data_IF_106478908668
#
_entry.id   IF_106478908668
#
_cell.length_a   1.000
_cell.length_b   1.000
_cell.length_c   1.000
_cell.angle_alpha   90.00
_cell.angle_beta   90.00
_cell.angle_gamma   90.00
#
_symmetry.space_group_name_H-M   'P 1'
#
loop_
_entity.id
_entity.type
_entity.pdbx_description
1 polymer ?
#
# COMPACT_ATOMS: atom_id res chain seq x y z
N UNK A 1 -21.34 -9.84 19.23
CA UNK A 1 -20.27 -9.55 17.86
C UNK A 1 -21.03 -9.45 16.45
N UNK A 2 -21.56 -8.53 15.68
CA UNK A 2 -22.20 -8.29 14.78
C UNK A 2 -21.93 -9.08 13.47
N UNK A 3 -22.40 -9.59 13.11
CA UNK A 3 -21.96 -10.54 11.92
C UNK A 3 -21.72 -9.74 10.77
N UNK A 4 -20.40 -9.78 10.28
CA UNK A 4 -19.85 -8.73 8.98
C UNK A 4 -21.26 -9.03 7.80
N UNK A 5 -21.75 -8.08 7.52
CA UNK A 5 -22.79 -8.30 6.15
C UNK A 5 -21.84 -7.88 5.22
N UNK A 6 -21.11 -8.77 3.88
CA UNK A 6 -20.26 -8.77 2.76
C UNK A 6 -20.96 -7.94 1.93
N UNK A 7 -22.22 -7.46 1.74
CA UNK A 7 -22.66 -6.87 0.22
C UNK A 7 -22.76 -5.23 1.07
N UNK A 8 -23.19 -5.10 2.02
CA UNK A 8 -23.11 -4.01 2.42
C UNK A 8 -21.38 -2.97 2.68
N UNK A 9 -20.14 -4.18 3.15
CA UNK A 9 -19.10 -3.93 2.94
C UNK A 9 -18.67 -3.67 0.94
N UNK A 10 -19.70 -4.08 0.19
CA UNK A 10 -19.22 -4.07 -1.09
C UNK A 10 -19.82 -2.43 -1.34
N UNK A 11 -20.91 -2.27 -0.97
CA UNK A 11 -21.51 -0.94 -0.88
C UNK A 11 -21.03 0.44 -0.66
N UNK A 12 -20.34 0.68 0.38
CA UNK A 12 -20.03 1.04 1.23
C UNK A 12 -18.12 1.65 0.40
N UNK A 13 -17.33 0.28 0.09
CA UNK A 13 -16.42 0.50 -1.31
C UNK A 13 -16.71 1.69 -2.57
N UNK A 14 -18.10 1.12 -2.97
CA UNK A 14 -18.63 1.69 -3.89
C UNK A 14 -18.72 3.01 -3.82
N UNK A 15 -19.37 3.50 -2.50
CA UNK A 15 -20.04 5.02 -2.27
C UNK A 15 -18.67 5.71 -1.75
N UNK A 16 -17.58 5.12 -1.52
CA UNK A 16 -16.42 5.85 -1.06
C UNK A 16 -15.58 5.92 -2.44
N UNK A 17 -15.59 4.76 -3.96
CA UNK A 17 -14.99 5.55 -5.20
C UNK A 17 -15.74 6.64 -5.54
N UNK A 18 -16.88 6.96 -5.35
CA UNK A 18 -18.02 7.61 -6.28
C UNK A 18 -17.78 8.81 -5.51
N UNK A 19 -17.54 8.99 -4.35
CA UNK A 19 -17.29 10.27 -3.58
C UNK A 19 -15.93 10.78 -4.04
N UNK A 20 -14.40 10.01 -4.06
CA UNK A 20 -13.40 10.64 -4.21
C UNK A 20 -13.10 11.03 -5.56
N UNK A 21 -14.12 10.29 -6.59
CA UNK A 21 -14.49 10.77 -8.00
C UNK A 21 -15.17 12.22 -7.99
N UNK A 22 -15.94 12.07 -7.01
CA UNK A 22 -16.57 13.41 -7.13
C UNK A 22 -15.73 14.81 -6.38
N UNK A 23 -14.64 14.46 -5.89
CA UNK A 23 -14.23 15.36 -4.85
C UNK A 23 -14.68 15.94 -3.72
N UNK A 24 -15.31 14.57 -3.08
CA UNK A 24 -15.98 14.99 -1.52
C UNK A 24 -14.77 15.64 -0.35
N UNK A 25 -15.23 16.28 0.22
CA UNK A 25 -14.40 16.68 1.50
C UNK A 25 -13.99 15.63 2.28
N UNK A 26 -12.52 15.59 2.74
CA UNK A 26 -12.37 14.53 3.82
C UNK A 26 -13.65 14.71 5.00
N UNK A 27 -13.46 15.86 5.90
CA UNK A 27 -15.03 15.97 6.70
C UNK A 27 -15.90 15.46 6.29
N UNK A 28 -16.34 15.42 5.12
CA UNK A 28 -17.80 14.61 4.41
C UNK A 28 -17.90 13.15 4.34
N UNK A 29 -16.43 12.88 4.13
CA UNK A 29 -16.38 11.39 3.95
C UNK A 29 -15.87 10.91 5.46
N UNK A 30 -15.65 11.73 6.59
CA UNK A 30 -15.57 10.84 7.77
C UNK A 30 -17.20 11.05 8.58
N UNK A 31 -17.96 12.21 8.21
CA UNK A 31 -19.50 12.34 8.39
C UNK A 31 -19.84 10.65 7.98
N UNK A 32 -19.49 10.16 6.78
CA UNK A 32 -20.58 9.11 6.01
C UNK A 32 -19.90 7.67 6.45
N UNK A 33 -18.54 8.42 7.00
CA UNK A 33 -18.03 6.45 7.68
C UNK A 33 -18.74 6.30 8.54
N UNK A 34 -19.23 7.38 9.52
CA UNK A 34 -19.57 7.24 10.85
C UNK A 34 -21.25 6.37 10.91
N UNK A 35 -21.41 6.73 9.84
CA UNK A 35 -23.14 6.45 9.26
C UNK A 35 -22.73 5.07 8.94
N UNK A 36 -21.55 4.34 8.41
CA UNK A 36 -21.64 2.98 7.82
C UNK A 36 -21.71 3.04 5.99
N UNK A 37 -21.55 4.32 5.74
CA UNK A 37 -21.91 4.44 4.32
C UNK A 37 -20.57 4.70 3.05
N UNK A 38 -19.77 5.05 3.79
CA UNK A 38 -18.23 5.42 3.32
C UNK A 38 -16.86 5.47 3.87
N UNK A 39 -15.88 4.35 3.35
CA UNK A 39 -14.39 4.27 3.99
C UNK A 39 -13.30 5.95 4.20
N UNK A 40 -12.89 5.49 5.19
CA UNK A 40 -12.08 6.77 5.39
C UNK A 40 -10.88 5.98 4.71
N UNK A 41 -9.84 7.06 3.88
CA UNK A 41 -8.89 6.70 3.56
C UNK A 41 -7.99 6.10 4.62
N UNK A 42 -8.02 6.86 5.78
CA UNK A 42 -6.92 6.85 6.83
C UNK A 42 -6.19 5.12 7.08
N UNK A 43 -7.51 4.21 6.50
CA UNK A 43 -7.64 2.91 7.12
C UNK A 43 -6.38 1.96 5.96
N UNK A 44 -6.35 2.45 4.66
CA UNK A 44 -5.31 2.32 4.28
C UNK A 44 -3.85 2.18 4.10
N UNK A 45 -3.21 3.21 5.19
CA UNK A 45 -2.33 3.73 5.53
C UNK A 45 -1.76 3.20 6.71
N UNK A 46 -2.81 2.82 7.93
CA UNK A 46 -2.90 2.12 9.12
C UNK A 46 -2.28 0.64 8.60
N UNK A 47 -2.37 0.25 7.80
CA UNK A 47 -2.40 -1.32 6.89
C UNK A 47 -0.94 -1.73 6.63
N UNK A 48 -0.62 -0.81 5.87
CA UNK A 48 0.79 -0.53 5.51
C UNK A 48 1.79 -0.22 6.54
N UNK A 49 1.79 0.59 7.70
CA UNK A 49 2.37 1.22 8.61
C UNK A 49 2.80 -0.10 9.40
N UNK A 50 1.79 -1.04 9.66
CA UNK A 50 1.57 -2.29 10.30
C UNK A 50 2.49 -3.50 10.20
N UNK A 51 2.38 -3.11 8.82
CA UNK A 51 3.08 -4.65 8.45
C UNK A 51 4.48 -4.07 8.38
N UNK A 52 4.40 -3.09 8.03
CA UNK A 52 6.19 -3.03 8.17
C UNK A 52 6.82 -2.14 9.63
N UNK A 53 6.19 -2.30 10.51
CA UNK A 53 6.22 -1.82 12.21
C UNK A 53 7.17 -3.03 12.68
N UNK A 54 6.58 -4.21 12.20
CA UNK A 54 7.14 -5.51 13.18
C UNK A 54 7.64 -6.25 11.98
N UNK A 55 8.46 -5.38 10.95
CA UNK A 55 8.58 -6.80 9.80
C UNK A 55 10.43 -6.98 11.04
N UNK A 56 11.22 -5.97 11.42
CA UNK A 56 12.49 -6.27 12.04
C UNK A 56 12.54 -7.50 13.22
N UNK A 57 11.24 -6.96 14.27
CA UNK A 57 11.12 -8.37 14.97
C UNK A 57 10.89 -9.38 14.58
N UNK A 58 10.28 -9.81 13.65
CA UNK A 58 9.59 -11.02 13.02
C UNK A 58 11.13 -11.54 12.54
N UNK A 59 11.98 -10.68 11.62
CA UNK A 59 12.96 -11.32 10.68
C UNK A 59 14.23 -11.39 12.22
N UNK A 60 14.05 -11.25 13.26
CA UNK A 60 14.98 -11.22 13.68
C UNK A 60 14.83 -12.86 14.80
N UNK A 61 13.71 -12.65 15.15
CA UNK A 61 13.06 -13.87 15.17
C UNK A 61 13.43 -15.39 14.17
N UNK A 62 13.16 -15.35 12.88
CA UNK A 62 13.53 -16.18 12.08
C UNK A 62 14.61 -16.20 11.52
N UNK A 63 15.88 -15.56 12.16
CA UNK A 63 16.75 -15.78 12.56
C UNK A 63 17.44 -16.84 13.29
N UNK A 64 16.62 -16.65 14.52
CA UNK A 64 16.84 -17.21 15.88
C UNK A 64 16.62 -18.71 15.16
N UNK A 65 15.83 -18.72 14.39
CA UNK A 65 14.46 -20.11 14.82
C UNK A 65 15.67 -20.38 13.40
N UNK A 66 17.29 -19.94 12.58
CA UNK A 66 17.99 -20.95 11.82
C UNK A 66 17.84 -20.27 10.61
N UNK A 67 16.53 -19.96 9.99
CA UNK A 67 16.41 -19.16 8.92
C UNK A 67 17.14 -18.60 8.56
N UNK A 68 17.52 -19.10 6.90
CA UNK A 68 18.58 -17.70 5.79
C UNK A 68 18.08 -16.93 5.09
N UNK A 69 18.26 -15.53 5.26
CA UNK A 69 17.48 -14.68 4.66
C UNK A 69 18.09 -14.40 2.92
N UNK A 70 17.37 -14.81 1.96
CA UNK A 70 17.68 -14.22 0.76
C UNK A 70 17.06 -13.03 0.24
N UNK A 71 18.25 -12.27 0.13
CA UNK A 71 17.73 -11.03 -0.85
C UNK A 71 17.52 -10.91 -2.04
N UNK A 72 16.28 -10.32 -2.35
CA UNK A 72 15.75 -10.39 -3.71
C UNK A 72 15.49 -8.66 -4.39
N UNK A 73 16.24 -8.29 -5.53
CA UNK A 73 16.48 -7.59 -5.83
C UNK A 73 15.76 -7.44 -7.27
N UNK A 74 14.72 -6.54 -6.80
CA UNK A 74 13.81 -6.15 -8.08
C UNK A 74 14.45 -4.79 -8.96
N UNK A 75 14.45 -5.05 -10.14
CA UNK A 75 14.63 -3.46 -10.89
C UNK A 75 13.63 -2.84 -11.04
N UNK A 76 13.09 -1.81 -10.57
CA UNK A 76 12.65 -0.50 -11.16
C UNK A 76 12.31 0.47 -12.05
N UNK A 77 12.25 0.29 -13.13
CA UNK A 77 12.21 1.05 -14.24
C UNK A 77 10.85 2.13 -14.26
N UNK A 78 10.49 3.28 -14.54
CA UNK A 78 9.88 4.62 -15.25
C UNK A 78 10.27 5.30 -15.88
N UNK A 79 9.38 5.99 -16.58
CA UNK A 79 9.88 7.21 -17.51
C UNK A 79 8.63 8.48 -16.88
N UNK A 80 9.77 9.58 -15.98
CA UNK A 80 9.25 11.02 -16.36
C UNK A 80 9.37 11.34 -17.62
N UNK A 81 7.63 11.41 -17.78
CA UNK A 81 7.72 12.30 -19.06
C UNK A 81 7.26 13.88 -18.61
N UNK A 82 7.58 14.44 -19.81
CA UNK A 82 7.59 15.88 -19.21
C UNK A 82 6.09 16.39 -20.30
N UNK A 83 4.96 17.21 -19.72
CA UNK A 83 3.89 17.31 -20.45
C UNK A 83 4.50 18.52 -21.76
N UNK A 84 5.57 19.41 -21.02
CA UNK A 84 5.85 20.02 -22.39
C UNK A 84 7.43 20.21 -22.68
N UNK A 85 8.26 19.23 -23.79
CA UNK A 85 9.59 19.16 -23.74
C UNK A 85 9.79 20.74 -24.61
N UNK A 86 10.98 21.10 -23.35
CA UNK A 86 11.84 22.06 -23.98
C UNK A 86 14.06 21.62 -23.96
N UNK A 87 14.32 22.32 -24.35
CA UNK A 87 15.91 22.28 -24.90
C UNK A 87 16.14 22.14 -22.78
N UNK A 88 15.98 22.60 -21.74
CA UNK A 88 16.21 22.46 -20.38
C UNK A 88 15.62 21.43 -19.98
N UNK A 89 14.53 20.97 -20.27
CA UNK A 89 13.33 20.00 -19.71
C UNK A 89 13.44 18.76 -20.79
N UNK A 90 13.75 17.55 -20.50
CA UNK A 90 13.61 16.19 -21.33
C UNK A 90 12.99 15.40 -20.10
N UNK A 91 12.52 14.07 -20.97
CA UNK A 91 12.40 12.95 -20.52
C UNK A 91 13.31 12.41 -19.64
N UNK A 92 13.01 11.94 -18.67
CA UNK A 92 13.91 11.04 -17.65
C UNK A 92 13.19 9.79 -17.68
N UNK A 93 14.37 8.75 -18.31
CA UNK A 93 14.34 7.40 -17.46
C UNK A 93 14.98 7.54 -15.99
N UNK A 94 14.24 6.60 -15.16
CA UNK A 94 14.66 6.38 -13.79
C UNK A 94 14.86 5.56 -13.51
N UNK A 95 15.53 4.77 -13.30
CA UNK A 95 16.01 3.54 -12.38
C UNK A 95 16.59 3.25 -11.05
N UNK A 96 15.57 2.82 -10.58
CA UNK A 96 15.40 2.07 -8.87
C UNK A 96 15.68 0.80 -9.16
N UNK A 97 16.28 0.24 -7.98
CA UNK A 97 16.31 -1.01 -6.84
C UNK A 97 14.98 -1.19 -6.08
N UNK A 98 14.37 -1.99 -5.80
CA UNK A 98 13.59 -2.57 -4.73
C UNK A 98 14.04 -3.33 -4.12
N UNK A 99 14.36 -3.59 -2.46
CA UNK A 99 14.76 -4.57 -2.31
C UNK A 99 13.83 -5.79 -1.36
N UNK A 100 13.89 -7.06 -1.72
CA UNK A 100 12.42 -7.72 -0.42
C UNK A 100 13.58 -8.89 -0.03
N UNK A 101 13.62 -8.69 1.54
CA UNK A 101 14.17 -9.81 2.51
C UNK A 101 13.04 -11.19 2.53
N UNK A 102 13.33 -12.04 1.67
CA UNK A 102 12.51 -13.40 1.62
C UNK A 102 13.12 -14.25 2.70
N UNK A 103 12.27 -15.13 3.40
CA UNK A 103 12.57 -16.21 4.67
C UNK A 103 12.93 -17.26 3.93
N UNK A 104 14.09 -17.99 3.58
CA UNK A 104 14.15 -18.96 2.31
C UNK A 104 14.38 -20.28 3.85
N UNK A 105 12.86 -20.95 3.63
CA UNK A 105 13.93 -22.41 4.71
C UNK A 105 14.33 -23.51 3.50
N UNK A 106 15.67 -23.10 3.53
CA UNK A 106 16.85 -24.21 3.21
C UNK A 106 16.74 -25.63 3.81
N UNK A 107 15.78 -26.23 3.42
CA UNK A 107 16.06 -27.53 4.28
C UNK A 107 17.52 -28.09 3.59
N UNK A 108 18.01 -28.13 4.21
CA UNK A 108 19.64 -28.82 3.78
C UNK A 108 19.51 -30.52 4.83
#
# INVERSE_FOLDING_TARGET
MFKRFHELSRVQRLNTVLLYGGNASKELMERLNRYGISMVPTMKYKIQENIGSHFLDLAVQMVKEGKTFVLVLDNIDWELKVHDMRSDKQNKSVHAVATTAVASCLIA
#
